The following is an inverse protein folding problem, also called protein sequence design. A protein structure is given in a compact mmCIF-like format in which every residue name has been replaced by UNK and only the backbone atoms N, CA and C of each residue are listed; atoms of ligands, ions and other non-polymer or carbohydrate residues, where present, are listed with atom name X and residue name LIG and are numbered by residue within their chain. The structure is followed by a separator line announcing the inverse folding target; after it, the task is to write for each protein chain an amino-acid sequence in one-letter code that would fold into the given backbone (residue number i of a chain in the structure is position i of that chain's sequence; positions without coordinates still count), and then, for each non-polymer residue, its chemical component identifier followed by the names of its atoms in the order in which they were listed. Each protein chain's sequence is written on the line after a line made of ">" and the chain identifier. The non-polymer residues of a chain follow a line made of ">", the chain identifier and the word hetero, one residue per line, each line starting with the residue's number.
data_IF_704608851287
#
_entry.id   IF_704608851287
#
_cell.length_a   1.000
_cell.length_b   1.000
_cell.length_c   1.000
_cell.angle_alpha   90.00
_cell.angle_beta   90.00
_cell.angle_gamma   90.00
#
_symmetry.space_group_name_H-M   'P 1'
#
loop_
_entity.id
_entity.type
_entity.pdbx_description
1 polymer ?
#
# COMPACT_ATOMS: atom_id res chain seq x y z
N UNK A 1 18.77 -17.19 -7.90
CA UNK A 1 18.16 -17.38 -9.20
C UNK A 1 17.13 -16.85 -8.92
N UNK A 2 16.10 -16.33 -10.21
CA UNK A 2 15.01 -15.45 -10.15
C UNK A 2 14.26 -16.87 -10.03
N UNK A 3 12.79 -16.12 -9.99
CA UNK A 3 11.56 -17.54 -10.42
C UNK A 3 11.89 -17.62 -11.70
N UNK A 4 12.03 -16.90 -12.72
CA UNK A 4 11.93 -17.36 -13.86
C UNK A 4 13.31 -18.56 -14.33
N UNK A 5 14.45 -18.42 -13.63
CA UNK A 5 15.66 -19.25 -13.54
C UNK A 5 15.64 -20.62 -12.76
N UNK A 6 14.71 -20.95 -12.03
CA UNK A 6 14.22 -21.65 -11.31
C UNK A 6 13.10 -22.45 -11.86
N UNK A 7 11.95 -21.76 -12.42
CA UNK A 7 11.19 -22.90 -13.45
C UNK A 7 12.02 -23.07 -15.02
N UNK A 8 12.74 -22.59 -14.94
CA UNK A 8 13.67 -22.99 -16.31
C UNK A 8 14.21 -24.01 -16.11
N UNK A 9 15.15 -24.04 -15.06
CA UNK A 9 15.95 -25.22 -14.18
C UNK A 9 15.05 -26.82 -14.03
N UNK A 10 13.58 -26.25 -13.22
CA UNK A 10 12.96 -27.45 -12.92
C UNK A 10 11.91 -27.73 -13.95
N UNK A 11 11.87 -27.48 -14.97
CA UNK A 11 11.04 -27.71 -15.87
C UNK A 11 9.87 -27.14 -15.56
N UNK A 12 9.51 -26.46 -14.92
CA UNK A 12 7.75 -26.21 -13.94
C UNK A 12 7.56 -24.33 -14.72
N UNK A 13 6.43 -24.19 -14.74
CA UNK A 13 6.27 -23.00 -14.46
C UNK A 13 6.32 -22.24 -13.41
N UNK A 14 6.66 -20.59 -13.30
CA UNK A 14 6.35 -19.86 -12.75
C UNK A 14 5.59 -19.82 -11.09
N UNK A 15 4.56 -19.96 -12.33
CA UNK A 15 3.58 -20.21 -10.72
C UNK A 15 4.07 -21.49 -10.26
N UNK A 16 4.08 -22.53 -10.62
CA UNK A 16 4.08 -23.90 -9.80
C UNK A 16 5.52 -23.23 -9.05
N UNK A 17 6.49 -22.67 -9.41
CA UNK A 17 7.94 -22.24 -8.38
C UNK A 17 7.43 -21.51 -7.11
N UNK A 18 6.22 -20.21 -7.00
CA UNK A 18 5.91 -19.70 -6.55
C UNK A 18 4.86 -20.57 -5.20
N UNK A 19 4.06 -21.76 -5.81
CA UNK A 19 3.49 -22.83 -5.15
C UNK A 19 3.95 -23.34 -4.21
N UNK A 20 5.23 -23.92 -4.75
CA UNK A 20 6.35 -24.58 -4.00
C UNK A 20 6.84 -23.55 -2.88
N UNK A 21 6.97 -22.73 -2.92
CA UNK A 21 8.31 -21.85 -1.88
C UNK A 21 6.77 -21.11 -1.35
N UNK A 22 5.67 -21.20 -1.60
CA UNK A 22 4.23 -21.13 -0.39
C UNK A 22 4.43 -21.77 0.69
N UNK A 23 4.14 -23.16 -0.25
CA UNK A 23 4.04 -24.85 1.03
C UNK A 23 5.21 -24.36 1.29
N UNK A 24 6.02 -24.54 0.87
CA UNK A 24 7.58 -24.18 1.60
C UNK A 24 7.56 -23.41 2.95
N UNK A 25 6.46 -22.52 2.96
CA UNK A 25 7.13 -21.20 3.99
C UNK A 25 7.80 -20.87 3.81
N UNK A 26 8.70 -20.88 2.82
CA UNK A 26 9.68 -19.76 1.62
C UNK A 26 9.19 -18.16 1.07
N UNK A 27 7.78 -18.35 0.91
CA UNK A 27 7.15 -17.03 1.05
C UNK A 27 7.08 -16.29 1.99
N UNK A 28 7.72 -14.64 1.59
CA UNK A 28 6.96 -13.82 2.75
C UNK A 28 5.57 -13.14 2.64
N UNK A 29 5.22 -12.97 3.92
CA UNK A 29 3.97 -13.04 4.02
C UNK A 29 3.56 -11.51 3.27
N UNK A 30 2.72 -11.34 2.07
CA UNK A 30 1.91 -10.24 1.90
C UNK A 30 1.56 -9.13 2.83
N UNK A 31 1.79 -8.22 2.92
CA UNK A 31 0.85 -7.31 3.51
C UNK A 31 -0.04 -6.59 2.95
N UNK A 32 -1.63 -6.99 3.64
CA UNK A 32 -3.05 -6.26 3.38
C UNK A 32 -3.21 -4.98 3.18
N UNK A 33 -2.86 -4.40 2.13
CA UNK A 33 -3.24 -2.69 1.67
C UNK A 33 -5.05 -2.79 1.64
N UNK A 34 -5.59 -3.62 1.67
CA UNK A 34 -7.62 -3.37 1.58
C UNK A 34 -7.71 -2.46 2.65
N UNK A 35 -7.25 -2.33 4.08
CA UNK A 35 -7.71 -1.20 4.41
C UNK A 35 -6.87 0.52 4.34
N UNK A 36 -6.16 0.28 3.85
CA UNK A 36 -5.71 1.57 2.88
C UNK A 36 -5.90 2.00 1.67
N UNK A 37 -6.61 1.00 1.05
CA UNK A 37 -6.68 1.19 -0.38
C UNK A 37 -7.92 0.75 -0.39
N UNK A 38 -9.06 0.65 -0.43
CA UNK A 38 -10.61 -0.34 -0.12
C UNK A 38 -10.92 -0.32 -1.57
N UNK A 39 -10.74 0.47 -2.31
CA UNK A 39 -11.02 0.49 -4.41
C UNK A 39 -10.63 -0.70 -4.70
N UNK A 40 -11.17 -1.15 -5.38
CA UNK A 40 -10.52 -1.93 -6.90
C UNK A 40 -10.36 -0.75 -7.80
N UNK A 41 -8.64 -0.49 -7.71
CA UNK A 41 -8.20 0.53 -8.74
C UNK A 41 -7.57 -0.31 -10.17
N UNK A 42 -8.38 0.71 -11.29
CA UNK A 42 -7.79 0.41 -12.63
C UNK A 42 -6.32 0.26 -12.75
N UNK A 43 -5.41 -0.57 -13.39
CA UNK A 43 -3.66 -0.68 -13.56
C UNK A 43 -3.30 0.48 -13.70
N UNK A 44 -3.74 1.11 -14.55
CA UNK A 44 -3.18 2.32 -14.88
C UNK A 44 -2.96 3.76 -13.75
N UNK A 45 -3.91 3.05 -12.79
CA UNK A 45 -4.37 4.43 -11.38
C UNK A 45 -3.27 3.36 -10.34
N UNK A 46 -3.11 1.83 -10.29
CA UNK A 46 -2.44 1.07 -9.26
C UNK A 46 -1.32 1.78 -8.87
N UNK A 47 -0.25 2.56 -9.41
CA UNK A 47 1.34 2.92 -9.62
C UNK A 47 0.45 4.80 -8.73
N UNK A 48 -0.22 5.29 -8.77
CA UNK A 48 -0.58 6.28 -8.82
C UNK A 48 0.15 7.23 -7.51
N UNK A 49 0.49 8.29 -7.39
CA UNK A 49 0.95 9.11 -5.80
C UNK A 49 0.07 8.98 -4.67
N UNK A 50 -1.24 8.87 -5.18
CA UNK A 50 -2.33 8.62 -3.64
C UNK A 50 -2.65 7.14 -2.96
N UNK A 51 -2.27 6.51 -4.12
CA UNK A 51 -2.10 4.85 -4.28
C UNK A 51 -0.66 4.30 -3.56
N UNK A 52 0.09 4.61 -4.24
CA UNK A 52 1.10 4.61 -3.23
C UNK A 52 1.59 5.49 -2.42
N UNK A 53 1.24 6.44 -1.80
CA UNK A 53 1.79 6.69 -0.26
C UNK A 53 0.11 6.30 0.41
N UNK A 54 -0.90 5.58 0.33
CA UNK A 54 -1.53 5.11 1.54
C UNK A 54 -0.91 3.46 1.59
N UNK A 55 -0.19 3.09 0.58
CA UNK A 55 0.11 1.61 0.64
C UNK A 55 1.55 2.11 1.37
N UNK A 56 2.38 2.98 1.55
CA UNK A 56 3.67 3.14 2.17
C UNK A 56 3.31 3.04 3.57
N UNK A 57 1.97 4.24 4.20
CA UNK A 57 1.29 4.72 5.25
C UNK A 57 1.14 3.03 6.01
N UNK A 58 0.24 2.57 5.20
CA UNK A 58 -0.32 1.14 5.47
C UNK A 58 1.03 -0.15 5.65
N UNK A 59 1.80 0.14 5.12
CA UNK A 59 3.29 -0.84 5.49
C UNK A 59 3.73 -0.39 6.74
N UNK A 60 3.76 0.79 6.99
CA UNK A 60 3.88 1.19 8.35
C UNK A 60 3.41 1.04 9.17
N UNK A 61 2.06 1.28 9.23
CA UNK A 61 0.85 0.49 9.82
C UNK A 61 1.37 -0.82 10.65
N UNK A 62 1.97 -1.34 9.89
CA UNK A 62 2.05 -2.94 9.80
C UNK A 62 3.07 -3.19 10.13
N UNK A 63 4.10 -2.15 10.79
CA UNK A 63 5.03 -2.78 11.73
C UNK A 63 6.33 -2.80 10.42
N UNK A 64 6.36 -2.39 8.99
CA UNK A 64 7.69 -2.91 8.20
C UNK A 64 7.04 -1.35 7.24
N UNK A 65 8.00 -0.53 7.83
CA UNK A 65 7.92 0.86 6.93
C UNK A 65 8.57 0.64 5.98
N UNK A 66 8.27 1.93 4.73
CA UNK A 66 8.77 1.77 3.52
C UNK A 66 10.38 2.30 4.03
N UNK A 67 11.67 2.14 2.51
CA UNK A 67 12.39 3.21 2.85
C UNK A 67 11.96 5.16 3.61
N UNK A 68 13.16 5.40 4.48
CA UNK A 68 12.44 6.60 4.83
C UNK A 68 12.38 7.66 4.06
N UNK A 69 12.63 8.07 2.92
CA UNK A 69 12.06 9.00 2.07
C UNK A 69 10.53 8.39 0.97
N UNK A 70 10.73 7.23 0.98
CA UNK A 70 9.24 7.11 0.75
C UNK A 70 7.89 7.42 1.50
N UNK A 71 8.49 7.07 3.67
CA UNK A 71 7.35 7.02 4.37
C UNK A 71 7.38 8.65 4.44
N UNK A 72 8.61 9.24 4.31
CA UNK A 72 8.32 10.75 4.39
C UNK A 72 7.51 11.68 3.99
N UNK A 73 7.51 10.96 2.48
CA UNK A 73 6.84 11.56 1.01
C UNK A 73 5.35 11.15 1.87
N UNK A 74 5.32 9.93 2.11
CA UNK A 74 3.53 9.96 2.32
C UNK A 74 3.02 10.12 3.56
N UNK A 75 4.07 10.72 4.59
CA UNK A 75 3.93 11.00 6.06
C UNK A 75 3.40 13.13 5.76
N UNK A 76 4.22 13.40 4.81
CA UNK A 76 3.66 14.62 4.66
C UNK A 76 2.74 15.16 3.73
N UNK A 77 2.21 14.11 2.64
CA UNK A 77 1.39 14.37 2.08
C UNK A 77 -0.16 14.25 2.89
N UNK A 78 -0.31 13.20 3.58
CA UNK A 78 -1.70 12.91 4.36
C UNK A 78 -1.81 13.94 5.29
N UNK A 79 -0.45 14.37 5.95
CA UNK A 79 -1.00 15.43 7.17
C UNK A 79 -1.47 16.55 6.36
N UNK A 80 -0.52 17.01 5.32
CA UNK A 80 -1.04 18.38 4.16
C UNK A 80 -2.56 18.39 4.23
N UNK A 81 -3.17 17.13 3.52
CA UNK A 81 -4.51 16.87 3.24
C UNK A 81 -5.27 16.91 4.74
N UNK A 82 -4.73 16.30 5.39
CA UNK A 82 -5.69 16.50 6.99
C UNK A 82 -5.57 17.72 7.58
N UNK A 83 -4.68 18.91 7.77
CA UNK A 83 -4.20 19.66 8.08
C UNK A 83 -5.32 21.03 6.67
N UNK A 84 -5.55 20.69 5.48
CA UNK A 84 -6.23 21.40 4.75
C UNK A 84 -7.91 20.98 4.69
N UNK A 85 -8.01 19.95 5.66
CA UNK A 85 -9.61 19.41 5.84
C UNK A 85 -9.58 18.80 4.44
N UNK A 86 -9.08 17.85 3.94
CA UNK A 86 -8.86 17.25 2.73
C UNK A 86 -8.79 15.65 3.02
N UNK A 87 -9.67 15.25 1.99
CA UNK A 87 -9.81 13.62 2.15
C UNK A 87 -9.21 13.07 0.31
N UNK A 88 -9.08 12.06 0.38
CA UNK A 88 -9.46 11.19 -1.05
C UNK A 88 -10.54 10.46 -1.47
N UNK A 89 -11.32 10.71 -3.14
CA UNK A 89 -11.88 9.54 -3.44
C UNK A 89 -11.22 8.98 -4.59
N UNK A 90 -11.51 8.04 -5.17
CA UNK A 90 -11.17 7.39 -6.26
C UNK A 90 -12.54 7.39 -7.27
N UNK A 91 -12.38 7.18 -8.57
CA UNK A 91 -13.08 7.01 -9.17
C UNK A 91 -11.72 5.94 -10.47
N UNK A 92 -13.44 4.92 -11.37
CA UNK A 92 -12.95 4.52 -11.98
C UNK A 92 -11.93 5.18 -13.37
N UNK A 93 -12.91 5.90 -13.82
CA UNK A 93 -12.45 6.56 -15.15
C UNK A 93 -11.67 7.88 -14.65
N UNK A 94 -11.38 8.56 -13.61
CA UNK A 94 -11.13 9.65 -13.50
C UNK A 94 -9.61 9.51 -12.49
N UNK A 95 -9.64 8.48 -11.54
CA UNK A 95 -8.58 7.67 -10.92
C UNK A 95 -8.54 8.76 -9.08
N UNK A 96 -7.41 9.43 -8.69
CA UNK A 96 -7.61 9.52 -7.24
C UNK A 96 -7.72 11.29 -7.45
N UNK A 97 -8.71 11.85 -6.83
CA UNK A 97 -9.21 13.52 -6.08
C UNK A 97 -9.03 13.85 -4.66
N UNK A 98 -8.69 14.38 -4.66
CA UNK A 98 -8.52 15.13 -3.32
C UNK A 98 -10.12 16.05 -3.50
N UNK A 99 -10.98 15.28 -1.75
CA UNK A 99 -12.24 15.97 -1.91
C UNK A 99 -12.25 16.50 -0.63
N UNK A 100 -12.93 17.65 0.40
CA UNK A 100 -13.52 18.09 1.42
C UNK A 100 -13.70 17.18 2.14
N UNK A 101 -13.05 17.00 3.56
CA UNK A 101 -12.80 15.87 4.28
C UNK A 101 -14.63 15.44 4.51
N UNK A 102 -14.90 14.36 5.26
CA UNK A 102 -16.60 14.38 5.74
C UNK A 102 -16.50 14.73 7.16
N UNK A 103 -17.90 15.27 7.44
CA UNK A 103 -17.80 15.77 8.81
C UNK A 103 -17.73 14.35 9.41
N UNK A 104 -18.01 13.07 8.79
CA UNK A 104 -18.26 11.84 9.58
C UNK A 104 -16.66 11.33 9.94
N UNK A 105 -15.86 11.80 9.28
CA UNK A 105 -14.16 11.50 9.43
C UNK A 105 -13.67 11.33 8.28
N UNK A 106 -12.41 11.60 8.14
CA UNK A 106 -11.45 11.49 7.02
C UNK A 106 -10.70 9.88 6.93
N UNK A 107 -11.20 9.25 6.04
CA UNK A 107 -9.63 8.11 5.41
C UNK A 107 -8.75 8.06 5.76
N UNK A 108 -8.14 9.02 5.10
CA UNK A 108 -6.38 9.04 5.06
C UNK A 108 -5.79 9.76 6.25
N UNK A 109 -6.75 10.39 7.10
CA UNK A 109 -6.47 11.04 8.77
C UNK A 109 -6.66 9.76 9.38
N UNK A 110 -7.39 8.65 9.15
CA UNK A 110 -7.66 7.55 9.82
C UNK A 110 -5.56 6.30 9.13
N UNK A 111 -5.82 6.89 8.02
CA UNK A 111 -4.66 5.42 7.53
C UNK A 111 -3.13 6.37 8.03
N UNK A 112 -3.08 7.63 8.31
CA UNK A 112 -2.15 8.41 9.02
C UNK A 112 -2.06 8.49 10.41
N UNK A 113 -2.93 8.25 11.20
CA UNK A 113 -2.81 7.63 12.72
C UNK A 113 -2.58 5.92 12.45
N UNK A 114 -2.80 5.13 12.34
CA UNK A 114 -2.68 3.80 11.36
C UNK A 114 -1.50 3.56 12.00
N UNK A 115 -0.41 4.41 10.65
CA UNK A 115 0.73 4.49 10.21
C UNK A 115 1.54 5.30 11.80
N UNK A 116 1.24 5.99 12.46
CA UNK A 116 1.97 6.67 13.76
C UNK A 116 2.29 5.85 14.60
N UNK A 117 0.56 5.19 14.92
CA UNK A 117 0.63 3.98 15.80
C UNK A 117 1.55 2.82 15.68
N UNK A 118 1.73 2.19 14.48
CA UNK A 118 2.67 1.67 14.06
C UNK A 118 4.10 1.73 14.12
N UNK A 119 4.22 3.23 13.62
CA UNK A 119 6.09 3.35 14.13
C UNK A 119 6.29 3.81 15.99
N UNK A 120 5.46 3.94 16.84
CA UNK A 120 5.15 4.45 17.71
C UNK A 120 5.58 2.79 18.71
N UNK A 121 4.96 1.78 18.23
CA UNK A 121 4.98 0.53 18.97
C UNK A 121 6.45 -0.11 18.13
N UNK A 122 7.42 0.17 17.83
CA UNK A 122 8.40 -0.23 17.33
C UNK A 122 9.54 -0.34 18.29
#
# INVERSE_FOLDING_TARGET
>A
MSVQELAVHFGVSESGVLQAKRAAGLAKPMLDHSAAVPWKLARVHAQSGPATNLRNLSSAAQGKPPAAERLNTALRWAQRLVDAGLDVRYDVAEGFSEVPASPAGSHVASVLEAARQGLAAR
#
